data_IF_612933911775
#
_entry.id   IF_612933911775
#
_cell.length_a   1.000
_cell.length_b   1.000
_cell.length_c   1.000
_cell.angle_alpha   90.00
_cell.angle_beta   90.00
_cell.angle_gamma   90.00
#
_symmetry.space_group_name_H-M   'P 1'
#
loop_
_entity.id
_entity.type
_entity.pdbx_description
1 polymer ?
#
# COMPACT_ATOMS: atom_id res chain seq x y z
N UNK A 1 13.09 -38.35 37.58
CA UNK A 1 13.36 -37.27 38.61
C UNK A 1 14.22 -37.17 39.66
N UNK A 2 15.68 -38.18 39.13
CA UNK A 2 16.98 -38.47 40.73
C UNK A 2 17.97 -38.18 40.48
N UNK A 3 18.76 -38.05 38.84
CA UNK A 3 20.01 -37.64 38.72
C UNK A 3 20.23 -36.02 38.91
N UNK A 4 19.50 -35.11 38.22
CA UNK A 4 19.61 -34.09 38.48
C UNK A 4 19.65 -33.21 40.50
N UNK A 5 18.75 -34.17 41.23
CA UNK A 5 18.81 -33.69 42.79
C UNK A 5 20.07 -34.16 43.48
N UNK A 6 20.68 -35.58 42.82
CA UNK A 6 21.91 -35.79 43.62
C UNK A 6 23.44 -34.79 42.76
N UNK A 7 23.41 -34.37 42.04
CA UNK A 7 24.47 -33.22 41.31
C UNK A 7 24.05 -32.09 42.01
N UNK A 8 23.23 -31.22 42.46
CA UNK A 8 22.82 -30.20 43.14
C UNK A 8 23.98 -30.62 44.78
N UNK A 9 23.27 -31.26 45.27
CA UNK A 9 23.63 -31.89 46.77
C UNK A 9 25.30 -31.88 46.63
N UNK A 10 26.28 -32.32 45.89
CA UNK A 10 27.42 -32.42 45.50
C UNK A 10 27.98 -30.70 45.23
N UNK A 11 27.77 -30.03 44.82
CA UNK A 11 27.95 -28.84 44.34
C UNK A 11 27.95 -27.67 45.75
N UNK A 12 26.83 -28.22 46.42
CA UNK A 12 26.54 -27.10 48.08
C UNK A 12 27.60 -27.70 48.82
N UNK A 13 28.18 -28.33 49.00
CA UNK A 13 29.45 -28.92 49.53
C UNK A 13 30.70 -28.35 49.39
N UNK A 14 30.77 -27.74 48.27
CA UNK A 14 31.64 -27.39 47.87
C UNK A 14 32.12 -25.16 47.80
N UNK A 15 31.38 -24.83 48.42
CA UNK A 15 31.00 -24.13 48.48
C UNK A 15 31.81 -23.47 49.67
N UNK A 16 32.45 -22.50 49.83
CA UNK A 16 33.14 -22.03 51.07
C UNK A 16 32.78 -21.74 51.95
N UNK A 17 32.19 -22.53 53.26
CA UNK A 17 31.99 -22.33 54.48
C UNK A 17 32.58 -21.12 55.07
N UNK A 18 32.13 -20.09 55.16
CA UNK A 18 32.76 -18.79 56.05
C UNK A 18 32.16 -19.08 57.71
N UNK A 19 33.11 -19.21 58.03
CA UNK A 19 32.68 -19.30 59.45
C UNK A 19 32.61 -18.28 59.66
N UNK A 20 31.51 -17.82 60.17
CA UNK A 20 31.01 -16.58 61.04
C UNK A 20 31.14 -16.53 62.58
N UNK A 21 32.93 -16.07 62.59
CA UNK A 21 33.21 -15.78 63.77
C UNK A 21 32.69 -14.65 64.53
N UNK A 22 31.10 -15.14 65.10
CA UNK A 22 31.19 -13.70 66.20
C UNK A 22 31.82 -13.64 67.39
N UNK A 23 33.32 -13.17 67.41
CA UNK A 23 34.59 -12.93 68.25
C UNK A 23 33.09 -11.90 69.09
N UNK A 24 32.94 -12.07 70.25
CA UNK A 24 32.18 -11.06 71.00
C UNK A 24 33.78 -9.95 71.77
N UNK A 25 33.96 -9.10 71.03
CA UNK A 25 35.21 -8.12 71.69
C UNK A 25 34.57 -7.18 72.30
N UNK A 26 34.27 -7.56 73.33
CA UNK A 26 34.51 -6.14 74.30
C UNK A 26 34.56 -4.78 74.18
N UNK A 27 34.55 -3.83 74.04
CA UNK A 27 35.32 -2.49 74.45
C UNK A 27 35.91 -1.51 72.70
N UNK A 28 34.98 -0.69 72.57
CA UNK A 28 35.57 0.45 71.31
C UNK A 28 34.26 0.89 71.04
N UNK A 29 33.94 2.46 70.86
CA UNK A 29 33.46 3.25 70.47
C UNK A 29 33.64 3.24 68.96
N UNK A 30 33.32 2.54 67.41
CA UNK A 30 33.13 2.77 66.13
C UNK A 30 31.81 2.06 65.99
N UNK A 31 31.01 3.34 65.17
CA UNK A 31 29.80 2.62 64.57
C UNK A 31 30.68 1.91 63.21
N UNK A 32 29.66 0.34 63.60
CA UNK A 32 29.86 -0.86 62.24
C UNK A 32 29.71 0.06 61.71
N UNK A 33 31.40 -0.22 60.07
CA UNK A 33 30.78 0.59 58.88
C UNK A 33 29.92 0.18 58.36
N UNK A 34 29.37 0.44 57.64
CA UNK A 34 28.07 0.33 56.28
C UNK A 34 28.59 -0.79 55.48
N UNK A 35 28.51 -2.05 55.33
CA UNK A 35 29.17 -3.15 54.90
C UNK A 35 27.98 -2.72 53.52
N UNK A 36 28.28 -1.91 52.39
CA UNK A 36 26.95 -2.35 51.48
C UNK A 36 28.01 -3.03 50.60
N UNK A 37 27.43 -4.37 50.74
CA UNK A 37 28.01 -5.72 49.71
C UNK A 37 27.01 -5.49 48.54
N UNK A 38 27.59 -4.68 47.79
CA UNK A 38 27.06 -4.53 46.35
C UNK A 38 26.97 -5.84 45.57
N UNK A 39 25.60 -6.27 44.93
CA UNK A 39 25.97 -7.42 44.32
C UNK A 39 26.86 -7.67 42.94
N UNK A 40 27.75 -8.55 43.17
CA UNK A 40 28.84 -8.76 42.17
C UNK A 40 27.94 -8.63 40.55
N UNK A 41 28.77 -8.14 39.74
CA UNK A 41 28.84 -8.55 38.54
C UNK A 41 28.22 -9.95 37.70
N UNK A 42 28.75 -10.67 38.45
CA UNK A 42 28.09 -11.89 38.25
C UNK A 42 27.08 -12.28 39.00
N UNK A 43 26.51 -11.71 39.57
CA UNK A 43 25.32 -12.15 40.61
C UNK A 43 23.95 -10.65 39.43
N UNK A 44 23.96 -9.94 39.07
CA UNK A 44 23.68 -9.50 38.02
C UNK A 44 23.44 -9.91 36.47
N UNK A 45 24.41 -10.39 36.01
CA UNK A 45 23.90 -11.16 34.84
C UNK A 45 23.60 -11.99 35.15
N UNK A 46 23.47 -13.21 36.16
CA UNK A 46 22.45 -14.21 36.28
C UNK A 46 21.05 -13.88 36.49
N UNK A 47 20.75 -12.81 37.40
CA UNK A 47 19.50 -12.31 37.31
C UNK A 47 18.99 -11.95 35.64
N UNK A 48 19.68 -11.27 35.29
CA UNK A 48 19.53 -10.60 34.41
C UNK A 48 19.35 -11.60 33.05
N UNK A 49 20.02 -12.98 33.33
CA UNK A 49 19.70 -13.97 32.26
C UNK A 49 18.43 -15.03 33.06
N UNK A 50 18.42 -14.73 33.84
CA UNK A 50 17.08 -15.61 34.40
C UNK A 50 15.85 -14.85 33.94
N UNK A 51 15.67 -13.59 33.69
CA UNK A 51 14.81 -12.86 34.04
C UNK A 51 14.08 -12.72 32.24
N UNK A 52 15.45 -12.55 31.23
CA UNK A 52 15.70 -12.73 30.06
C UNK A 52 15.10 -14.06 29.37
N UNK A 53 15.24 -15.13 29.72
CA UNK A 53 14.89 -16.43 29.66
C UNK A 53 13.56 -16.53 29.88
N UNK A 54 13.13 -16.20 31.00
CA UNK A 54 12.23 -15.98 30.94
C UNK A 54 10.76 -15.55 30.21
N UNK A 55 11.30 -14.19 29.93
CA UNK A 55 10.70 -13.22 29.24
C UNK A 55 10.79 -13.89 27.63
N UNK A 56 12.02 -14.31 26.95
CA UNK A 56 12.05 -15.30 25.90
C UNK A 56 10.77 -16.27 25.34
N UNK A 57 11.01 -16.76 26.66
CA UNK A 57 10.09 -18.33 26.93
C UNK A 57 8.46 -18.04 26.86
N UNK A 58 8.05 -16.25 27.60
CA UNK A 58 6.59 -16.25 27.30
C UNK A 58 6.19 -15.69 25.76
N UNK A 59 7.53 -15.39 24.56
CA UNK A 59 7.02 -15.17 23.22
C UNK A 59 7.33 -16.62 22.41
N UNK A 60 7.80 -17.54 23.22
CA UNK A 60 7.98 -18.59 22.08
C UNK A 60 6.84 -19.24 21.49
N UNK A 61 6.59 -19.01 20.03
CA UNK A 61 5.27 -19.66 19.07
C UNK A 61 5.01 -21.42 19.63
N UNK A 62 3.46 -21.10 19.36
CA UNK A 62 3.17 -22.66 19.66
C UNK A 62 3.47 -23.23 18.01
N UNK A 63 3.59 -24.25 18.55
CA UNK A 63 3.56 -25.00 17.13
C UNK A 63 2.51 -24.93 16.06
N UNK A 64 3.17 -24.11 14.50
CA UNK A 64 2.30 -23.92 13.65
C UNK A 64 1.73 -22.29 13.51
N UNK A 65 2.15 -21.56 14.47
CA UNK A 65 2.07 -20.12 14.18
C UNK A 65 3.37 -19.43 13.83
N UNK A 66 3.84 -18.44 13.13
CA UNK A 66 4.63 -18.03 12.72
C UNK A 66 4.99 -16.77 14.35
N UNK A 67 6.65 -16.89 14.18
CA UNK A 67 6.26 -15.58 15.88
C UNK A 67 6.21 -14.67 15.42
N UNK A 68 5.74 -13.35 16.50
CA UNK A 68 5.76 -12.39 16.20
C UNK A 68 7.15 -11.82 15.54
N UNK A 69 8.47 -12.14 15.88
CA UNK A 69 9.33 -11.27 15.55
C UNK A 69 10.07 -11.75 14.23
N UNK A 70 9.72 -13.13 13.95
CA UNK A 70 9.47 -13.15 12.32
C UNK A 70 8.60 -12.49 11.68
N UNK A 71 7.91 -12.21 11.97
CA UNK A 71 6.69 -12.06 11.06
C UNK A 71 6.87 -10.26 11.34
N UNK A 72 7.74 -9.86 12.10
CA UNK A 72 8.21 -8.29 12.36
C UNK A 72 9.58 -8.16 10.83
N UNK A 73 10.07 -9.52 10.94
CA UNK A 73 11.46 -9.16 10.32
C UNK A 73 10.91 -9.44 8.74
N UNK A 74 9.86 -9.96 8.30
CA UNK A 74 9.40 -10.63 7.16
C UNK A 74 8.32 -9.17 6.67
N UNK A 75 8.32 -8.60 7.80
CA UNK A 75 7.52 -7.51 7.36
C UNK A 75 8.43 -6.18 6.83
N UNK A 76 9.21 -6.47 7.32
CA UNK A 76 10.72 -5.49 6.38
C UNK A 76 11.31 -6.00 5.41
N UNK A 77 11.87 -6.89 4.95
CA UNK A 77 12.43 -8.07 4.14
C UNK A 77 11.23 -8.12 3.05
N UNK A 78 9.99 -8.39 3.49
CA UNK A 78 9.16 -8.19 2.05
C UNK A 78 8.91 -6.31 1.32
N UNK A 79 9.19 -5.66 1.87
CA UNK A 79 9.07 -4.22 1.43
C UNK A 79 9.54 -4.03 0.04
N UNK A 80 11.07 -4.94 -0.16
CA UNK A 80 11.69 -4.81 -1.60
C UNK A 80 10.78 -5.23 -2.78
N UNK A 81 9.79 -6.44 -2.41
CA UNK A 81 9.29 -7.14 -3.62
C UNK A 81 8.00 -6.22 -3.64
N UNK A 82 7.32 -5.84 -2.43
CA UNK A 82 5.78 -4.59 -2.40
C UNK A 82 5.74 -3.46 -3.22
N UNK A 83 6.94 -3.25 -2.99
CA UNK A 83 7.46 -1.85 -4.20
C UNK A 83 7.82 -2.27 -5.11
N UNK A 84 8.48 -3.41 -6.03
CA UNK A 84 8.46 -3.95 -7.44
C UNK A 84 7.50 -4.07 -8.21
N UNK A 85 6.11 -4.91 -7.16
CA UNK A 85 5.06 -5.37 -7.34
C UNK A 85 3.75 -3.99 -7.43
N UNK A 86 4.16 -2.71 -6.62
CA UNK A 86 3.69 -1.43 -7.07
C UNK A 86 3.67 -0.95 -8.19
N UNK A 87 5.25 -0.91 -8.38
CA UNK A 87 5.89 -0.17 -9.53
C UNK A 87 5.42 -0.93 -10.70
N UNK A 88 5.27 -1.95 -10.70
CA UNK A 88 4.34 -3.07 -12.66
C UNK A 88 3.29 -3.28 -12.15
N UNK A 89 2.42 -2.44 -10.98
CA UNK A 89 1.15 -2.37 -11.06
C UNK A 89 1.07 -0.61 -12.17
N UNK A 90 1.98 0.15 -11.52
CA UNK A 90 1.81 1.32 -11.94
C UNK A 90 2.32 1.88 -13.41
N UNK A 91 2.75 0.79 -14.00
CA UNK A 91 3.53 0.61 -15.40
C UNK A 91 2.06 0.27 -16.18
N UNK A 92 1.92 -1.26 -15.47
CA UNK A 92 0.73 -1.02 -16.21
C UNK A 92 -0.60 -0.49 -16.32
N UNK A 93 -0.95 0.27 -15.62
CA UNK A 93 -2.45 1.62 -15.40
C UNK A 93 -1.22 2.27 -16.32
N UNK A 94 -0.20 2.90 -16.30
CA UNK A 94 -0.15 3.63 -17.15
C UNK A 94 0.18 3.37 -18.84
N UNK A 95 0.00 2.52 -18.96
CA UNK A 95 -0.06 1.51 -20.40
C UNK A 95 -1.49 1.21 -20.99
N UNK A 96 -2.00 1.20 -20.09
CA UNK A 96 -3.38 1.11 -20.08
C UNK A 96 -4.00 2.28 -20.43
N UNK A 97 -3.94 3.19 -19.59
CA UNK A 97 -4.23 4.39 -19.50
C UNK A 97 -3.61 4.96 -21.04
N UNK A 98 -2.36 4.89 -21.57
CA UNK A 98 -2.09 5.39 -22.52
C UNK A 98 -2.82 4.51 -23.96
N UNK A 99 -3.03 3.60 -23.89
CA UNK A 99 -4.16 2.60 -24.88
C UNK A 99 -5.28 3.26 -24.72
N UNK A 100 -6.24 3.40 -24.12
CA UNK A 100 -7.87 3.83 -23.82
C UNK A 100 -7.61 5.30 -24.23
N UNK A 101 -6.90 6.26 -24.21
CA UNK A 101 -6.57 7.50 -24.88
C UNK A 101 -6.10 7.55 -26.24
N UNK A 102 -5.40 6.14 -26.89
CA UNK A 102 -5.41 6.28 -28.11
C UNK A 102 -6.65 5.46 -28.63
N UNK A 103 -7.32 5.09 -28.07
CA UNK A 103 -9.04 4.37 -28.54
C UNK A 103 -9.83 5.79 -28.01
N UNK A 104 -9.83 6.54 -27.35
CA UNK A 104 -10.56 7.90 -27.50
C UNK A 104 -10.34 8.68 -28.48
N UNK A 105 -9.05 9.44 -28.73
CA UNK A 105 -8.73 10.23 -29.67
C UNK A 105 -9.01 9.09 -30.82
N UNK A 106 -8.25 8.29 -31.28
CA UNK A 106 -8.87 7.26 -32.80
C UNK A 106 -9.87 6.73 -33.03
N UNK A 107 -10.72 6.24 -32.33
CA UNK A 107 -11.80 5.52 -32.07
C UNK A 107 -12.68 5.61 -32.89
N UNK A 108 -12.77 6.92 -33.67
CA UNK A 108 -13.63 7.60 -34.29
C UNK A 108 -14.40 8.34 -34.67
N UNK A 109 -13.89 9.36 -35.18
CA UNK A 109 -14.81 10.96 -35.60
C UNK A 109 -16.69 10.87 -35.46
N UNK A 110 -16.92 9.48 -35.98
CA UNK A 110 -18.04 9.10 -36.26
C UNK A 110 -19.42 9.70 -35.05
N UNK A 111 -18.65 9.53 -33.80
CA UNK A 111 -19.75 9.95 -32.61
C UNK A 111 -19.21 11.04 -31.70
N UNK A 112 -18.64 12.02 -32.66
CA UNK A 112 -17.60 13.53 -32.03
C UNK A 112 -18.74 14.69 -32.51
N UNK A 113 -20.11 14.24 -33.57
CA UNK A 113 -20.98 15.24 -34.14
C UNK A 113 -22.07 14.05 -33.88
N UNK A 114 -23.38 15.25 -33.97
CA UNK A 114 -24.84 14.59 -33.92
C UNK A 114 -25.29 15.10 -35.48
N UNK A 115 -25.19 13.97 -36.14
CA UNK A 115 -26.09 14.43 -37.43
C UNK A 115 -27.76 15.10 -37.23
N UNK A 116 -27.73 16.35 -37.00
CA UNK A 116 -29.45 17.13 -37.09
C UNK A 116 -29.86 16.41 -38.85
N UNK A 117 -31.12 16.41 -38.66
CA UNK A 117 -31.59 16.34 -39.99
C UNK A 117 -32.08 17.98 -40.56
N UNK A 118 -31.61 18.95 -39.84
CA UNK A 118 -31.66 20.18 -40.77
C UNK A 118 -30.62 21.09 -39.49
N UNK A 119 -30.16 22.08 -40.48
CA UNK A 119 -29.46 22.94 -39.85
C UNK A 119 -29.83 23.79 -38.57
N UNK A 120 -31.34 24.37 -38.77
CA UNK A 120 -31.72 24.83 -37.86
C UNK A 120 -32.11 24.32 -36.44
N UNK A 121 -32.46 22.74 -36.46
CA UNK A 121 -32.27 22.59 -34.53
C UNK A 121 -31.12 23.06 -33.86
N UNK A 122 -29.91 23.13 -34.52
CA UNK A 122 -28.89 23.84 -33.83
C UNK A 122 -29.16 25.14 -33.42
N UNK A 123 -30.57 26.03 -33.62
CA UNK A 123 -30.64 27.29 -33.43
C UNK A 123 -32.20 26.78 -32.53
N UNK A 124 -32.68 25.75 -31.92
CA UNK A 124 -33.82 25.55 -31.49
C UNK A 124 -34.12 25.79 -30.15
N UNK A 125 -34.06 27.03 -30.14
CA UNK A 125 -34.02 27.98 -28.60
C UNK A 125 -35.26 28.22 -28.58
N UNK A 126 -35.57 29.02 -26.88
CA UNK A 126 -37.06 29.41 -26.83
C UNK A 126 -36.64 31.04 -27.07
N UNK A 127 -38.14 31.61 -27.80
CA UNK A 127 -38.01 32.55 -29.13
C UNK A 127 -37.79 34.02 -27.91
N UNK A 128 -37.85 33.98 -26.38
CA UNK A 128 -38.14 34.97 -25.80
C UNK A 128 -36.37 35.02 -24.47
N UNK A 129 -35.75 35.83 -24.75
CA UNK A 129 -35.01 36.74 -23.86
C UNK A 129 -33.43 36.35 -24.48
N UNK A 130 -33.85 36.45 -25.63
CA UNK A 130 -32.37 36.43 -26.50
C UNK A 130 -31.89 38.14 -26.56
N UNK A 131 -30.62 38.43 -26.60
CA UNK A 131 -29.64 39.73 -26.66
C UNK A 131 -29.74 39.47 -28.15
N UNK A 132 -29.99 40.90 -28.89
CA UNK A 132 -29.50 40.90 -30.22
C UNK A 132 -27.97 40.59 -30.24
N UNK A 133 -27.39 39.70 -31.57
CA UNK A 133 -26.10 38.99 -31.60
C UNK A 133 -26.14 37.65 -30.87
N UNK A 134 -26.79 37.10 -30.18
CA UNK A 134 -26.68 36.06 -29.70
C UNK A 134 -26.51 34.84 -30.07
N UNK A 135 -27.08 35.24 -31.39
CA UNK A 135 -27.15 33.77 -32.41
C UNK A 135 -25.62 33.99 -33.40
N UNK A 136 -24.96 32.65 -33.20
CA UNK A 136 -23.91 32.73 -34.27
C UNK A 136 -24.62 32.49 -35.79
N UNK A 137 -24.05 33.07 -36.31
CA UNK A 137 -23.67 33.12 -38.13
C UNK A 137 -23.52 31.81 -38.40
N UNK A 138 -24.91 31.14 -39.05
CA UNK A 138 -25.20 29.92 -39.92
C UNK A 138 -25.05 29.51 -41.25
N UNK A 139 -24.97 30.84 -41.79
CA UNK A 139 -24.99 31.18 -43.33
C UNK A 139 -23.41 29.51 -43.88
N UNK A 140 -22.15 29.48 -43.06
CA UNK A 140 -21.66 28.48 -43.58
C UNK A 140 -22.18 27.36 -43.17
N UNK A 141 -22.76 27.16 -42.41
CA UNK A 141 -22.78 25.71 -41.76
C UNK A 141 -24.47 25.06 -42.85
N UNK A 142 -25.24 25.86 -43.28
CA UNK A 142 -25.99 25.73 -44.33
C UNK A 142 -25.41 25.83 -45.50
N UNK A 143 -24.59 26.29 -45.88
CA UNK A 143 -24.14 26.25 -47.50
C UNK A 143 -23.67 24.81 -47.03
N UNK A 144 -22.63 24.23 -46.19
CA UNK A 144 -21.91 22.75 -46.54
C UNK A 144 -23.03 21.32 -46.54
N UNK A 145 -23.93 21.79 -45.41
CA UNK A 145 -25.30 20.91 -45.53
C UNK A 145 -25.92 20.75 -46.73
N UNK A 146 -26.09 22.35 -47.66
CA UNK A 146 -26.49 22.05 -49.34
C UNK A 146 -25.62 21.25 -50.18
N UNK A 147 -24.16 22.13 -49.95
CA UNK A 147 -23.37 20.97 -50.97
C UNK A 147 -23.54 19.26 -50.60
N UNK A 148 -23.74 19.30 -49.14
CA UNK A 148 -23.80 17.37 -48.79
C UNK A 148 -25.12 17.15 -49.78
N UNK A 149 -26.15 17.39 -49.68
CA UNK A 149 -27.77 17.59 -50.20
C UNK A 149 -27.08 16.96 -51.17
N UNK A 150 -26.58 18.26 -52.43
CA UNK A 150 -26.36 18.35 -53.64
C UNK A 150 -25.52 16.89 -54.51
N UNK A 151 -24.44 16.57 -53.47
CA UNK A 151 -23.76 15.43 -53.60
C UNK A 151 -24.13 14.20 -53.55
N UNK A 152 -25.44 13.78 -52.38
CA UNK A 152 -25.89 12.90 -52.16
C UNK A 152 -27.12 12.70 -53.68
N UNK A 153 -27.81 13.79 -54.02
CA UNK A 153 -28.67 13.48 -54.86
C UNK A 153 -28.12 13.20 -56.40
N UNK A 154 -26.80 13.56 -56.44
CA UNK A 154 -25.73 13.28 -57.83
C UNK A 154 -25.32 11.60 -57.70
N UNK A 155 -25.56 11.39 -56.56
CA UNK A 155 -25.06 9.89 -56.07
C UNK A 155 -26.09 9.05 -56.49
N UNK A 156 -27.18 9.43 -55.98
CA UNK A 156 -28.26 9.05 -56.08
C UNK A 156 -28.94 8.07 -57.42
N UNK A 157 -28.70 9.83 -58.24
CA UNK A 157 -29.29 9.56 -59.74
C UNK A 157 -28.25 8.77 -60.51
N UNK A 158 -27.01 9.02 -60.00
CA UNK A 158 -26.08 7.91 -60.84
C UNK A 158 -26.14 6.64 -60.55
N UNK A 159 -26.58 6.47 -59.23
CA UNK A 159 -27.07 4.63 -59.06
C UNK A 159 -28.65 4.66 -59.82
N UNK A 160 -29.60 5.36 -59.57
CA UNK A 160 -30.67 5.20 -60.75
C UNK A 160 -30.40 5.08 -62.28
N UNK A 161 -29.34 5.64 -62.88
CA UNK A 161 -28.79 5.87 -64.23
C UNK A 161 -28.13 4.32 -64.18
N UNK A 162 -27.06 3.64 -63.22
CA UNK A 162 -26.78 2.66 -63.71
C UNK A 162 -27.77 1.23 -63.87
N UNK A 163 -28.66 1.21 -62.90
CA UNK A 163 -29.48 0.03 -62.57
C UNK A 163 -31.09 -0.02 -63.97
N UNK A 164 -30.58 1.48 -64.38
CA UNK A 164 -31.63 1.62 -65.60
C UNK A 164 -31.16 0.92 -66.70
N UNK A 165 -29.54 0.73 -66.37
CA UNK A 165 -28.46 0.39 -67.93
C UNK A 165 -28.45 -1.42 -67.93
N UNK A 166 -28.59 -2.02 -66.61
CA UNK A 166 -29.33 -3.11 -66.87
C UNK A 166 -30.12 -3.62 -66.96
#
# INVERSE_FOLDING_TARGET
MLAARQRAACVARQLQRTARTYASEAHGHHKPAEVNESFSTGSLLTVGAFFGTVLVYQFVPKEGDKSFFLSLIDKYQSRAKDWEEINALHTKAAEQAGFDRNLFENGGHKHRFVDVAYPEAIQSYSPRNNQAGYLANMDYVVAHFRQQHLEEEERKAKKLAAQKQE
#
